data_IF_094164569752
#
_entry.id   IF_094164569752
#
_cell.length_a   1.000
_cell.length_b   1.000
_cell.length_c   1.000
_cell.angle_alpha   90.00
_cell.angle_beta   90.00
_cell.angle_gamma   90.00
#
_symmetry.space_group_name_H-M   'P 1'
#
loop_
_entity.id
_entity.type
_entity.pdbx_description
1 polymer ?
#
# COMPACT_ATOMS: atom_id res chain seq x y z
N UNK A 1 26.21 19.11 5.96
CA UNK A 1 26.15 17.99 5.38
C UNK A 1 25.89 18.00 3.68
N UNK A 2 27.03 18.47 2.70
CA UNK A 2 26.82 18.36 1.34
C UNK A 2 25.71 17.16 0.71
N UNK A 3 25.19 17.32 0.90
CA UNK A 3 23.81 16.38 -0.50
C UNK A 3 24.76 16.30 -1.60
N UNK A 4 25.08 14.48 -1.83
CA UNK A 4 25.82 14.16 -3.50
C UNK A 4 24.61 14.48 -3.95
N UNK A 5 24.76 15.12 -4.90
CA UNK A 5 23.92 15.48 -6.22
C UNK A 5 23.91 14.07 -6.61
N UNK A 6 22.64 13.10 -6.76
CA UNK A 6 22.53 11.72 -6.93
C UNK A 6 21.97 12.08 -8.82
N UNK A 7 23.03 10.94 -9.76
CA UNK A 7 22.30 10.84 -10.55
C UNK A 7 20.85 10.39 -10.64
N UNK A 8 20.49 10.95 -11.98
CA UNK A 8 18.90 10.41 -11.72
C UNK A 8 18.80 8.45 -11.73
N UNK A 9 19.88 8.17 -12.67
CA UNK A 9 19.44 6.48 -12.42
C UNK A 9 19.94 5.90 -10.72
N UNK A 10 20.72 6.28 -10.08
CA UNK A 10 20.70 6.45 -9.01
C UNK A 10 19.29 6.54 -8.35
N UNK A 11 18.76 7.94 -8.33
CA UNK A 11 17.32 7.97 -7.73
C UNK A 11 16.68 6.93 -8.13
N UNK A 12 16.07 6.36 -9.59
CA UNK A 12 15.27 5.28 -9.81
C UNK A 12 16.22 4.10 -9.28
N UNK A 13 16.88 3.73 -9.18
CA UNK A 13 17.73 2.67 -8.47
C UNK A 13 16.98 2.54 -7.07
N UNK A 14 17.38 3.66 -6.41
CA UNK A 14 16.50 3.90 -4.77
C UNK A 14 15.29 3.94 -5.00
N UNK A 15 14.58 4.48 -5.83
CA UNK A 15 12.86 4.32 -5.77
C UNK A 15 12.44 2.86 -6.32
N UNK A 16 13.25 1.77 -6.83
CA UNK A 16 13.09 0.49 -6.53
C UNK A 16 13.15 -0.39 -5.76
N UNK A 17 14.29 0.08 -5.04
CA UNK A 17 14.76 -0.88 -3.60
C UNK A 17 13.64 -0.33 -2.67
N UNK A 18 13.70 0.57 -2.54
CA UNK A 18 12.28 1.34 -1.67
C UNK A 18 11.23 0.40 -2.08
N UNK A 19 10.65 0.66 -2.80
CA UNK A 19 9.44 0.45 -3.29
C UNK A 19 9.10 -0.97 -2.84
N UNK A 20 10.48 -2.20 -3.58
CA UNK A 20 10.44 -3.73 -3.91
C UNK A 20 10.63 -3.87 -1.96
N UNK A 21 11.14 -3.23 -1.25
CA UNK A 21 11.34 -3.09 0.42
C UNK A 21 9.84 -2.95 0.79
N UNK A 22 8.83 -1.96 0.75
CA UNK A 22 8.19 -1.61 0.87
C UNK A 22 6.74 -2.76 0.75
N UNK A 23 6.92 -3.38 -0.57
CA UNK A 23 6.18 -4.30 -0.61
C UNK A 23 6.11 -6.10 0.53
N UNK A 24 7.38 -5.61 0.16
CA UNK A 24 8.24 -7.05 1.24
C UNK A 24 7.87 -6.87 2.85
N UNK A 25 7.54 -5.69 3.29
CA UNK A 25 7.04 -5.41 4.76
C UNK A 25 5.71 -5.28 4.06
N UNK A 26 4.76 -4.94 3.56
CA UNK A 26 3.30 -5.25 2.97
C UNK A 26 2.82 -6.97 3.29
N UNK A 27 3.76 -7.46 2.54
CA UNK A 27 3.85 -9.09 2.41
C UNK A 27 3.85 -9.60 4.01
N UNK A 28 4.42 -9.01 4.56
CA UNK A 28 4.74 -9.61 5.69
C UNK A 28 4.08 -9.21 7.44
N UNK A 29 3.27 -7.63 6.83
CA UNK A 29 2.39 -7.06 7.77
C UNK A 29 0.69 -7.93 8.45
N UNK A 30 0.55 -9.13 7.49
CA UNK A 30 -0.48 -9.99 8.16
C UNK A 30 0.12 -10.77 9.39
N UNK A 31 1.40 -11.32 9.50
CA UNK A 31 1.87 -11.70 11.10
C UNK A 31 2.00 -10.92 11.98
N UNK A 32 2.11 -9.35 11.94
CA UNK A 32 2.46 -8.51 12.65
C UNK A 32 0.53 -8.15 13.54
N UNK A 33 -0.50 -8.43 12.70
CA UNK A 33 -1.60 -8.09 12.89
C UNK A 33 -2.47 -9.02 13.57
N UNK A 34 -1.89 -10.68 13.32
CA UNK A 34 -2.34 -11.83 14.07
C UNK A 34 -1.85 -11.34 15.63
N UNK A 35 -1.18 -11.03 15.67
CA UNK A 35 -0.32 -10.93 16.92
C UNK A 35 -2.00 -9.74 17.96
N UNK A 36 -2.50 -8.88 16.93
CA UNK A 36 -3.93 -8.28 17.74
C UNK A 36 -4.82 -8.83 17.83
N UNK A 37 -4.92 -10.53 17.42
CA UNK A 37 -6.02 -10.80 16.93
C UNK A 37 -6.89 -10.32 18.69
N UNK A 38 -7.34 -10.61 19.50
CA UNK A 38 -8.12 -10.06 20.42
C UNK A 38 -8.19 -8.84 20.35
N UNK A 39 -7.42 -7.61 19.42
CA UNK A 39 -8.47 -6.80 19.62
C UNK A 39 -9.62 -6.04 18.03
N UNK A 40 -10.53 -5.73 18.13
CA UNK A 40 -11.64 -5.50 17.24
C UNK A 40 -10.51 -4.87 16.22
N UNK A 41 -11.09 -5.25 14.90
CA UNK A 41 -10.22 -4.67 13.56
C UNK A 41 -10.80 -3.01 13.23
N UNK A 42 -11.41 -2.47 13.23
CA UNK A 42 -12.11 -1.26 13.88
C UNK A 42 -11.19 -0.76 14.41
N UNK A 43 -10.90 -0.98 15.87
CA UNK A 43 -9.47 -0.33 16.72
C UNK A 43 -8.36 -0.47 16.42
N UNK A 44 -8.20 -1.35 15.52
CA UNK A 44 -6.73 -1.64 15.26
C UNK A 44 -6.62 -0.25 13.65
N UNK A 45 -7.67 0.58 13.07
CA UNK A 45 -7.74 0.80 12.30
C UNK A 45 -7.64 2.36 12.94
N UNK A 46 -8.77 2.60 13.98
CA UNK A 46 -8.63 3.87 14.38
C UNK A 46 -6.98 4.36 14.91
N UNK A 47 -6.60 3.36 16.11
CA UNK A 47 -5.02 3.40 16.33
C UNK A 47 -4.10 3.77 15.37
N UNK A 48 -4.19 2.64 13.91
CA UNK A 48 -2.74 2.86 13.40
C UNK A 48 -3.13 4.54 12.87
N UNK A 49 -4.03 4.57 12.32
CA UNK A 49 -4.09 6.35 12.26
C UNK A 49 -3.37 7.19 13.42
N UNK A 50 -4.24 6.72 13.96
CA UNK A 50 -4.26 8.03 15.50
C UNK A 50 -2.56 7.77 15.61
N UNK A 51 -1.99 6.80 15.91
CA UNK A 51 -0.10 6.49 16.14
C UNK A 51 0.71 6.67 14.50
N UNK A 52 0.24 6.94 13.48
CA UNK A 52 1.22 7.16 12.52
C UNK A 52 0.74 8.64 12.19
N UNK A 53 -0.12 9.20 12.86
CA UNK A 53 -0.60 10.87 12.90
C UNK A 53 0.74 11.26 13.85
N UNK A 54 0.44 11.01 14.83
CA UNK A 54 1.37 11.50 15.96
C UNK A 54 2.84 11.04 15.70
N UNK A 55 3.37 9.62 15.09
CA UNK A 55 4.68 9.62 14.83
C UNK A 55 5.00 10.31 13.41
N UNK A 56 4.26 10.73 12.77
CA UNK A 56 5.26 11.33 11.20
C UNK A 56 4.73 12.81 11.90
N UNK A 57 3.81 13.16 12.54
CA UNK A 57 3.66 14.67 12.46
C UNK A 57 4.99 15.36 13.84
N UNK A 58 5.08 14.44 14.46
CA UNK A 58 5.86 14.42 15.53
C UNK A 58 7.47 14.64 15.27
N UNK A 59 7.93 13.49 13.98
CA UNK A 59 9.18 13.88 13.40
C UNK A 59 9.21 14.73 12.34
N UNK A 60 7.95 15.25 11.90
CA UNK A 60 8.41 16.44 10.89
C UNK A 60 8.42 17.84 11.88
N UNK A 61 7.71 18.15 12.70
CA UNK A 61 8.12 18.98 13.54
C UNK A 61 9.58 19.17 14.63
N UNK A 62 10.18 17.71 14.81
CA UNK A 62 11.26 17.82 14.89
C UNK A 62 12.53 18.34 13.81
N UNK A 63 12.17 17.64 12.73
CA UNK A 63 12.98 17.73 11.66
C UNK A 63 13.49 19.02 11.01
N UNK A 64 11.34 19.60 10.94
CA UNK A 64 12.11 20.62 9.95
C UNK A 64 11.03 21.66 10.46
N UNK A 65 10.63 22.33 12.00
CA UNK A 65 9.95 22.83 12.51
C UNK A 65 8.31 23.09 12.18
N UNK A 66 7.83 24.03 11.85
CA UNK A 66 6.07 24.43 10.96
C UNK A 66 6.77 24.55 9.70
N UNK A 67 7.74 24.54 9.31
CA UNK A 67 8.29 25.14 8.13
C UNK A 67 7.43 24.01 7.06
N UNK A 68 7.29 22.96 7.45
CA UNK A 68 6.89 22.11 6.43
C UNK A 68 5.39 21.63 6.42
N UNK A 69 4.92 22.81 6.85
CA UNK A 69 3.44 22.84 5.99
C UNK A 69 3.35 23.78 5.43
N UNK A 70 3.59 25.63 6.04
CA UNK A 70 4.24 26.36 4.90
C UNK A 70 4.40 26.17 4.08
N UNK A 71 5.60 24.90 3.27
CA UNK A 71 5.75 24.73 1.89
C UNK A 71 4.33 23.81 1.39
N UNK A 72 3.70 23.39 2.28
CA UNK A 72 2.35 22.20 1.51
C UNK A 72 1.30 23.57 1.12
N UNK A 73 1.32 24.21 1.96
CA UNK A 73 -0.27 25.20 1.93
C UNK A 73 0.17 26.28 1.24
N UNK A 74 1.96 26.54 0.35
CA UNK A 74 2.08 27.02 -0.39
C UNK A 74 1.85 26.60 -1.55
N UNK A 75 1.66 25.03 -2.18
CA UNK A 75 0.83 24.54 -3.11
C UNK A 75 -0.61 24.91 -3.32
N UNK A 76 -1.45 25.43 -4.26
CA UNK A 76 -2.66 25.22 -4.51
C UNK A 76 -3.58 24.08 -4.91
N UNK A 77 -2.44 23.17 -5.45
CA UNK A 77 -3.47 21.78 -5.63
C UNK A 77 -2.74 20.48 -4.62
N UNK A 78 -1.71 20.91 -3.79
CA UNK A 78 -1.44 20.12 -2.39
C UNK A 78 -2.33 19.53 -1.75
N UNK A 79 -3.38 20.43 -1.05
CA UNK A 79 -4.10 20.28 -0.03
C UNK A 79 -5.55 19.21 -0.67
N UNK A 80 -6.07 19.90 -1.40
CA UNK A 80 -7.10 19.15 -2.11
C UNK A 80 -6.65 17.80 -2.73
N UNK A 81 -5.77 17.70 -3.42
CA UNK A 81 -5.13 16.49 -4.00
C UNK A 81 -4.83 15.41 -2.71
N UNK A 82 -4.15 16.02 -1.52
CA UNK A 82 -4.00 15.02 -0.47
C UNK A 82 -5.24 15.01 0.11
N UNK A 83 -6.26 15.56 0.06
CA UNK A 83 -7.94 14.96 0.86
C UNK A 83 -8.08 14.58 0.23
N UNK A 84 -8.29 14.08 -1.12
CA UNK A 84 -8.72 12.83 -2.40
C UNK A 84 -8.00 12.04 -2.17
N UNK A 85 -6.13 11.73 -1.94
CA UNK A 85 -5.62 10.66 -2.00
C UNK A 85 -5.95 10.08 -0.26
N UNK A 86 -6.36 11.04 0.90
CA UNK A 86 -6.65 10.48 1.95
C UNK A 86 -8.01 9.59 1.84
N UNK A 87 -9.13 10.48 1.05
CA UNK A 87 -10.42 9.70 1.14
C UNK A 87 -9.93 8.95 0.28
N UNK A 88 -9.65 8.02 -0.64
CA UNK A 88 -9.63 7.22 -1.74
C UNK A 88 -8.85 5.89 -0.44
N UNK A 89 -7.11 6.23 0.09
CA UNK A 89 -7.06 5.14 1.38
C UNK A 89 -7.98 4.89 2.41
N UNK A 90 -8.65 6.08 2.80
CA UNK A 90 -9.83 5.82 3.93
C UNK A 90 -10.58 5.05 3.27
N UNK A 91 -11.50 4.75 2.30
CA UNK A 91 -12.54 4.35 1.54
C UNK A 91 -11.98 2.64 1.10
N UNK A 92 -10.70 2.57 0.92
CA UNK A 92 -10.11 1.13 0.92
C UNK A 92 -9.96 0.76 1.77
N UNK A 93 -9.47 1.14 3.40
CA UNK A 93 -9.22 0.59 4.28
C UNK A 93 -10.90 0.35 4.92
N UNK A 94 -11.74 1.36 5.01
CA UNK A 94 -13.36 0.91 4.96
C UNK A 94 -13.82 -0.09 4.11
N UNK A 95 -14.00 -0.14 2.79
CA UNK A 95 -14.19 -1.28 1.98
C UNK A 95 -13.68 -2.67 3.01
N UNK A 96 -12.15 -2.73 2.43
CA UNK A 96 -11.36 -4.18 3.11
C UNK A 96 -11.86 -4.45 4.83
N UNK A 97 -12.33 -3.34 5.48
CA UNK A 97 -12.72 -4.18 7.00
C UNK A 97 -14.24 -4.30 7.00
N UNK A 98 -15.18 -3.91 6.11
CA UNK A 98 -16.66 -3.65 5.69
C UNK A 98 -16.54 -5.65 4.92
N UNK A 99 -16.07 -5.79 4.43
CA UNK A 99 -15.75 -6.79 3.22
C UNK A 99 -15.34 -8.32 4.11
N UNK A 100 -14.52 -7.90 4.74
CA UNK A 100 -13.70 -9.06 6.12
C UNK A 100 -15.12 -9.54 6.87
N UNK A 101 -15.89 -8.38 7.80
CA UNK A 101 -16.65 -8.29 8.65
C UNK A 101 -18.08 -9.04 7.96
N UNK A 102 -18.20 -8.85 6.71
CA UNK A 102 -19.52 -9.53 5.84
C UNK A 102 -19.13 -10.58 5.43
N UNK A 103 -17.97 -11.68 5.44
CA UNK A 103 -17.16 -12.51 5.18
C UNK A 103 -16.87 -12.73 3.55
N UNK A 104 -16.72 -11.56 3.12
CA UNK A 104 -16.31 -11.46 1.56
C UNK A 104 -14.35 -11.35 1.90
N UNK A 105 -14.12 -12.77 2.14
CA UNK A 105 -12.57 -12.96 2.33
C UNK A 105 -11.53 -13.27 1.02
N UNK A 106 -12.42 -13.77 0.18
CA UNK A 106 -12.12 -14.55 -1.05
C UNK A 106 -11.76 -13.19 -1.99
N UNK A 107 -12.77 -12.30 -1.94
CA UNK A 107 -12.86 -11.21 -2.76
C UNK A 107 -11.74 -10.28 -2.13
N UNK A 108 -11.83 -9.78 -1.08
CA UNK A 108 -10.66 -8.90 -0.44
C UNK A 108 -9.46 -9.41 -1.05
N UNK A 109 -8.90 -10.54 -0.60
CA UNK A 109 -7.72 -11.04 -0.97
C UNK A 109 -7.41 -10.97 -2.82
N UNK A 110 -8.58 -11.38 -3.57
CA UNK A 110 -8.85 -10.92 -5.26
C UNK A 110 -8.20 -9.38 -5.40
N UNK A 111 -8.59 -8.61 -4.64
CA UNK A 111 -8.25 -7.26 -4.96
C UNK A 111 -6.79 -6.97 -4.94
N UNK A 112 -5.99 -7.55 -3.93
CA UNK A 112 -4.40 -7.25 -4.06
C UNK A 112 -3.84 -7.91 -5.25
N UNK A 113 -4.52 -9.07 -5.98
CA UNK A 113 -4.05 -9.69 -7.19
C UNK A 113 -4.35 -8.77 -8.62
N UNK A 114 -5.49 -7.75 -8.52
CA UNK A 114 -6.31 -7.17 -9.80
C UNK A 114 -5.58 -5.47 -9.35
N UNK A 115 -5.11 -5.06 -8.13
CA UNK A 115 -4.87 -4.02 -7.90
C UNK A 115 -3.13 -3.40 -8.42
N UNK A 116 -1.92 -4.62 -8.67
CA UNK A 116 -1.36 -4.24 -9.88
C UNK A 116 -1.65 -3.75 -11.20
N UNK A 117 -2.37 -4.29 -11.96
CA UNK A 117 -2.75 -4.16 -13.12
C UNK A 117 -3.90 -2.82 -13.08
N UNK A 118 -4.41 -2.52 -12.10
CA UNK A 118 -5.54 -1.27 -12.35
C UNK A 118 -3.82 0.06 -12.08
N UNK A 119 -2.93 -0.13 -11.49
CA UNK A 119 -2.00 0.66 -11.26
C UNK A 119 -0.91 0.67 -12.52
N UNK A 120 -0.80 -0.16 -13.58
CA UNK A 120 -0.51 -0.21 -14.80
C UNK A 120 -1.39 0.11 -15.57
N UNK A 121 -2.57 0.32 -15.59
CA UNK A 121 -3.91 0.21 -16.39
C UNK A 121 -3.35 2.17 -16.23
N UNK A 122 -3.54 2.57 -15.47
CA UNK A 122 -3.48 3.80 -14.74
C UNK A 122 -2.37 4.72 -15.41
N UNK A 123 -0.84 4.14 -14.62
CA UNK A 123 0.56 4.22 -15.48
C UNK A 123 0.09 4.57 -16.86
N UNK A 124 -0.20 3.73 -17.68
CA UNK A 124 -0.47 3.90 -18.97
C UNK A 124 -1.38 4.89 -19.51
N UNK A 125 -2.78 4.72 -19.16
CA UNK A 125 -3.78 5.66 -19.91
C UNK A 125 -3.89 7.11 -19.51
N UNK A 126 -3.59 7.59 -17.84
CA UNK A 126 -3.12 8.71 -17.14
C UNK A 126 -1.90 9.46 -17.68
N UNK A 127 -0.53 8.88 -17.07
CA UNK A 127 0.38 9.48 -16.85
C UNK A 127 1.01 9.18 -18.46
N UNK A 128 0.27 8.53 -19.61
CA UNK A 128 0.80 8.16 -20.77
C UNK A 128 2.74 6.91 -20.95
N UNK A 129 2.39 6.56 -20.01
CA UNK A 129 3.64 5.39 -19.73
C UNK A 129 4.05 4.55 -20.95
N UNK A 130 4.81 4.69 -21.48
CA UNK A 130 5.04 3.38 -22.52
C UNK A 130 5.26 2.55 -22.38
N UNK A 131 4.67 0.59 -22.25
CA UNK A 131 5.40 -0.17 -22.47
C UNK A 131 5.85 -0.90 -23.19
N UNK A 132 6.93 -1.60 -23.27
CA UNK A 132 7.34 -2.47 -24.12
C UNK A 132 6.82 -3.70 -24.55
N UNK A 133 6.94 -4.34 -25.59
CA UNK A 133 6.38 -5.98 -25.95
C UNK A 133 6.52 -6.71 -25.04
N UNK A 134 7.96 -6.77 -24.74
CA UNK A 134 8.01 -7.77 -23.38
C UNK A 134 7.22 -7.51 -22.51
N UNK A 135 6.77 -6.08 -21.50
CA UNK A 135 6.73 -6.02 -20.74
C UNK A 135 4.66 -6.24 -20.92
N UNK A 136 4.43 -5.81 -21.99
CA UNK A 136 3.05 -5.93 -22.71
C UNK A 136 2.71 -7.35 -22.05
N UNK A 137 3.54 -8.27 -22.82
CA UNK A 137 3.10 -9.56 -22.56
C UNK A 137 3.49 -9.96 -21.40
N UNK A 138 4.46 -9.38 -20.10
CA UNK A 138 4.51 -9.71 -18.53
C UNK A 138 2.61 -9.56 -18.26
N UNK A 139 2.56 -8.10 -18.21
CA UNK A 139 1.16 -7.75 -18.39
C UNK A 139 0.02 -8.72 -18.46
N UNK A 140 -0.20 -9.02 -19.89
CA UNK A 140 -0.58 -10.23 -20.16
C UNK A 140 -0.90 -11.85 -19.62
N UNK A 141 0.22 -12.37 -19.38
CA UNK A 141 0.48 -13.28 -18.40
C UNK A 141 0.05 -13.09 -16.72
N UNK A 142 0.15 -12.18 -16.12
CA UNK A 142 -0.34 -11.42 -14.93
C UNK A 142 -2.05 -11.28 -14.87
N UNK A 143 -2.36 -10.57 -15.85
CA UNK A 143 -4.05 -10.66 -16.08
C UNK A 143 -4.53 -12.31 -16.49
N UNK A 144 -4.41 -12.56 -17.04
CA UNK A 144 -4.54 -14.29 -17.32
C UNK A 144 -4.67 -15.04 -16.18
N UNK A 145 -3.64 -14.65 -15.14
CA UNK A 145 -3.36 -15.65 -13.58
C UNK A 145 -4.35 -15.05 -13.17
N UNK A 146 -4.95 -13.37 -12.94
CA UNK A 146 -5.91 -12.79 -12.02
C UNK A 146 -7.06 -13.18 -12.88
N UNK A 147 -7.34 -12.95 -14.07
CA UNK A 147 -8.54 -13.70 -14.08
C UNK A 147 -9.03 -14.99 -13.84
N UNK A 148 -7.66 -15.81 -13.96
CA UNK A 148 -7.86 -17.50 -13.61
C UNK A 148 -8.44 -17.44 -12.36
N UNK A 149 -7.69 -16.71 -11.65
CA UNK A 149 -8.27 -16.71 -10.14
C UNK A 149 -9.52 -16.05 -9.77
N UNK A 150 -10.06 -15.03 -10.35
CA UNK A 150 -11.37 -14.64 -10.40
C UNK A 150 -12.15 -15.08 -10.78
N UNK A 151 -12.46 -15.94 -12.17
CA UNK A 151 -13.12 -17.22 -12.47
C UNK A 151 -13.12 -18.34 -11.45
N UNK A 152 -12.05 -18.86 -11.10
CA UNK A 152 -12.32 -19.59 -9.99
C UNK A 152 -12.96 -19.41 -8.01
N UNK A 153 -12.41 -18.21 -8.14
CA UNK A 153 -13.54 -17.84 -7.36
C UNK A 153 -14.83 -17.56 -7.14
N UNK A 154 -15.28 -17.85 -8.18
CA UNK A 154 -16.95 -17.75 -9.05
C UNK A 154 -17.92 -16.40 -8.05
N UNK A 155 -17.13 -15.38 -7.96
CA UNK A 155 -18.31 -14.47 -6.89
C UNK A 155 -17.73 -13.19 -7.91
N UNK A 156 -18.99 -12.04 -8.65
CA UNK A 156 -18.61 -10.79 -9.03
C UNK A 156 -17.46 -10.09 -8.33
N UNK A 157 -16.35 -9.51 -8.97
CA UNK A 157 -15.24 -8.93 -8.51
C UNK A 157 -15.49 -8.07 -7.91
N UNK A 158 -16.57 -7.26 -7.61
CA UNK A 158 -17.00 -5.71 -7.31
C UNK A 158 -15.78 -5.05 -5.61
N UNK A 159 -15.92 -5.94 -5.06
CA UNK A 159 -15.33 -5.61 -3.96
C UNK A 159 -13.64 -5.53 -4.16
N UNK A 160 -13.26 -6.47 -4.95
CA UNK A 160 -11.66 -6.43 -5.65
C UNK A 160 -11.40 -5.08 -6.35
N UNK A 161 -12.64 -4.97 -7.24
CA UNK A 161 -12.31 -3.83 -8.09
C UNK A 161 -12.56 -2.78 -6.80
N UNK A 162 -13.35 -2.22 -6.18
CA UNK A 162 -13.37 -1.34 -5.65
C UNK A 162 -11.96 -1.27 -4.61
N UNK A 163 -11.59 -2.21 -3.99
CA UNK A 163 -10.37 -1.85 -3.55
C UNK A 163 -8.94 -1.33 -4.37
N UNK A 164 -8.77 -2.12 -5.43
CA UNK A 164 -7.68 -1.86 -6.75
C UNK A 164 -7.98 -0.48 -7.00
N UNK A 165 -8.76 0.00 -7.18
CA UNK A 165 -9.35 1.47 -7.94
C UNK A 165 -9.29 2.03 -6.83
N UNK A 166 -9.23 2.00 -5.42
CA UNK A 166 -9.01 3.01 -4.66
C UNK A 166 -7.63 2.93 -3.99
N UNK A 167 -7.12 1.87 -3.82
CA UNK A 167 -5.43 2.31 -3.80
C UNK A 167 -4.58 2.62 -5.05
N UNK A 168 -4.81 2.20 -6.54
CA UNK A 168 -4.57 2.68 -7.59
C UNK A 168 -4.96 4.38 -8.10
N UNK A 169 -5.79 4.81 -7.24
CA UNK A 169 -6.39 6.17 -7.57
C UNK A 169 -5.18 6.64 -6.64
N UNK A 170 -5.14 6.26 -5.16
CA UNK A 170 -4.43 6.85 -4.16
C UNK A 170 -2.54 7.00 -4.35
N UNK A 171 -2.35 5.98 -5.04
CA UNK A 171 -1.38 5.91 -6.22
C UNK A 171 -0.48 6.53 -6.93
N UNK A 172 -2.01 6.91 -7.88
CA UNK A 172 -1.55 8.01 -8.81
C UNK A 172 -1.52 9.31 -8.55
N UNK A 173 -2.65 9.56 -7.50
CA UNK A 173 -2.35 11.30 -6.92
C UNK A 173 -1.55 11.19 -6.41
N UNK A 174 -0.69 10.68 -5.21
CA UNK A 174 0.37 10.71 -4.58
C UNK A 174 1.96 10.95 -5.69
N UNK A 175 1.63 9.90 -7.23
CA UNK A 175 2.38 10.32 -8.16
C UNK A 175 2.57 11.71 -8.89
N UNK A 176 1.57 12.06 -8.75
CA UNK A 176 0.83 14.08 -9.74
C UNK A 176 1.24 15.05 -8.38
N UNK A 177 1.67 14.78 -7.55
CA UNK A 177 1.71 15.94 -6.51
C UNK A 177 3.24 15.94 -6.42
N UNK A 178 3.84 17.25 -6.20
CA UNK A 178 5.18 17.51 -5.81
C UNK A 178 5.42 17.94 -4.63
N UNK A 179 5.00 17.01 -3.34
CA UNK A 179 5.03 17.24 -1.83
C UNK A 179 6.14 16.33 -1.76
N UNK A 180 6.75 16.49 -0.03
CA UNK A 180 7.78 15.16 0.04
C UNK A 180 7.14 14.23 0.89
N UNK A 181 6.74 12.88 0.72
CA UNK A 181 6.70 12.09 0.83
C UNK A 181 6.09 11.46 2.30
N UNK A 182 7.10 12.04 3.44
CA UNK A 182 6.50 12.33 4.41
C UNK A 182 6.15 13.05 5.17
N UNK A 183 5.68 14.61 4.82
CA UNK A 183 4.75 15.67 4.82
C UNK A 183 3.78 15.55 4.25
N UNK A 184 3.46 14.94 2.86
CA UNK A 184 2.25 14.28 2.06
C UNK A 184 1.72 13.21 3.14
N UNK A 185 2.29 12.25 4.08
CA UNK A 185 1.54 11.32 4.58
C UNK A 185 0.84 12.32 5.92
N UNK A 186 2.29 13.15 6.47
CA UNK A 186 1.33 13.80 7.37
C UNK A 186 0.33 14.48 7.47
N UNK A 187 -0.47 15.20 6.56
CA UNK A 187 -1.18 15.95 6.08
C UNK A 187 -2.71 14.63 5.73
N UNK A 188 -2.40 13.67 4.98
CA UNK A 188 -3.38 12.77 4.78
C UNK A 188 -3.82 12.37 6.33
N UNK A 189 -2.53 11.61 6.76
CA UNK A 189 -2.93 11.51 8.04
C UNK A 189 -3.50 12.17 9.20
N UNK A 190 -3.28 13.78 8.27
CA UNK A 190 -4.07 14.52 9.37
C UNK A 190 -5.64 14.74 9.04
N UNK A 191 -5.95 14.59 8.18
CA UNK A 191 -7.30 14.67 7.88
C UNK A 191 -8.18 13.44 8.03
N UNK A 192 -7.15 12.68 8.28
CA UNK A 192 -7.86 11.30 9.03
C UNK A 192 -8.27 11.13 10.55
N UNK A 193 -7.18 11.89 11.32
CA UNK A 193 -7.35 12.19 12.56
C UNK A 193 -8.32 12.13 13.71
N UNK A 194 -9.15 13.53 13.16
CA UNK A 194 -9.91 13.38 13.53
C UNK A 194 -11.72 12.58 13.95
N UNK A 195 -11.62 11.87 12.67
CA UNK A 195 -12.85 10.57 12.64
C UNK A 195 -12.10 9.54 13.80
N UNK A 196 -10.70 9.71 13.48
CA UNK A 196 -10.01 8.35 13.88
C UNK A 196 -10.40 8.12 15.73
N UNK A 197 -9.78 9.41 16.09
CA UNK A 197 -9.83 9.86 17.88
C UNK A 197 -11.34 9.80 17.92
N UNK A 198 -11.95 10.59 17.40
CA UNK A 198 -13.81 10.60 17.49
C UNK A 198 -13.87 8.92 17.97
N UNK A 199 -13.76 8.10 16.67
CA UNK A 199 -14.35 6.98 17.17
C UNK A 199 -13.62 5.95 18.04
N UNK A 200 -12.13 6.09 17.89
CA UNK A 200 -11.59 5.87 19.82
C UNK A 200 -12.22 6.15 20.70
N UNK A 201 -12.42 7.69 21.26
CA UNK A 201 -13.09 7.85 22.24
C UNK A 201 -14.51 7.21 22.37
N UNK A 202 -15.37 7.40 21.16
CA UNK A 202 -16.46 7.14 21.36
C UNK A 202 -16.65 5.27 22.15
N UNK A 203 -15.47 4.83 21.26
CA UNK A 203 -15.32 3.32 21.63
C UNK A 203 -14.91 3.54 23.32
N UNK A 204 -14.13 3.50 23.55
CA UNK A 204 -13.72 4.10 25.22
C UNK A 204 -14.71 4.55 25.98
N UNK A 205 -15.95 5.23 25.66
CA UNK A 205 -16.67 5.53 26.38
C UNK A 205 -18.14 4.31 26.53
N UNK A 206 -17.63 3.09 26.43
CA UNK A 206 -18.38 1.87 26.15
C UNK A 206 -18.87 0.96 25.37
N UNK A 207 -18.10 1.44 24.52
CA UNK A 207 -18.72 0.72 22.99
C UNK A 207 -17.83 -0.25 22.31
N UNK A 208 -17.02 -0.89 23.24
CA UNK A 208 -16.10 -1.92 23.02
C UNK A 208 -14.60 -1.39 22.73
N UNK A 209 -14.74 -0.14 23.30
CA UNK A 209 -12.86 0.08 23.55
C UNK A 209 -12.04 -0.71 24.60
N UNK A 210 -10.91 -0.29 24.55
CA UNK A 210 -10.08 -1.23 25.80
C UNK A 210 -8.57 -0.89 25.66
N UNK A 211 -8.58 0.02 25.13
CA UNK A 211 -6.97 0.72 25.40
C UNK A 211 -7.00 1.60 26.44
N UNK A 212 -5.36 1.77 26.85
CA UNK A 212 -5.40 1.95 28.39
C UNK A 212 -5.68 0.60 29.44
N UNK A 213 -5.08 -0.67 29.15
CA UNK A 213 -5.13 -1.89 29.95
C UNK A 213 -6.19 -2.63 29.62
N UNK A 214 -7.48 -2.50 28.85
CA UNK A 214 -9.33 -3.69 28.55
C UNK A 214 -8.37 -4.91 27.63
N UNK A 215 -7.53 -4.56 26.85
CA UNK A 215 -7.25 -5.41 25.97
C UNK A 215 -5.84 -5.96 26.46
N UNK A 216 -4.97 -5.31 27.30
CA UNK A 216 -3.40 -5.32 28.06
C UNK A 216 -2.27 -4.78 27.57
N UNK A 217 -1.38 -4.37 28.42
CA UNK A 217 -0.34 -3.71 27.94
C UNK A 217 0.34 -4.10 26.61
N UNK A 218 0.37 -5.58 26.80
CA UNK A 218 0.70 -5.98 25.41
C UNK A 218 0.46 -5.08 23.70
N UNK A 219 -1.45 -5.66 24.45
CA UNK A 219 -1.80 -5.15 22.73
C UNK A 219 -2.12 -3.83 22.87
N UNK A 220 -2.07 -2.95 23.96
CA UNK A 220 -2.14 -1.15 23.83
C UNK A 220 -0.38 -1.16 23.27
N UNK A 221 0.89 -1.56 23.32
CA UNK A 221 2.37 -1.22 22.90
C UNK A 221 2.03 -1.64 21.33
N UNK A 222 1.52 -2.75 20.65
CA UNK A 222 1.49 -3.33 19.62
C UNK A 222 0.81 -2.47 18.98
N UNK A 223 -0.37 -1.80 19.23
CA UNK A 223 -1.00 -0.60 18.67
C UNK A 223 -0.67 0.47 18.44
N UNK A 224 0.37 1.05 19.50
CA UNK A 224 0.98 2.34 19.36
C UNK A 224 2.45 1.79 18.28
N UNK A 225 2.92 0.48 18.36
CA UNK A 225 3.57 0.30 17.13
C UNK A 225 2.90 0.22 15.57
N UNK A 226 1.76 -0.08 15.57
CA UNK A 226 1.03 -0.32 14.85
C UNK A 226 0.89 1.00 13.79
N UNK A 227 1.35 2.29 14.29
CA UNK A 227 1.51 3.78 13.64
C UNK A 227 2.78 3.58 12.91
N UNK A 228 3.94 3.02 13.24
CA UNK A 228 5.10 3.04 12.68
C UNK A 228 4.89 1.61 11.28
N UNK A 229 4.67 0.60 11.48
CA UNK A 229 4.24 -0.37 10.52
C UNK A 229 3.22 -0.01 9.65
N UNK A 230 2.55 0.89 9.59
CA UNK A 230 1.39 1.65 9.17
C UNK A 230 2.21 2.60 8.18
N UNK A 231 2.98 3.63 8.80
CA UNK A 231 3.78 5.03 8.03
C UNK A 231 5.11 4.39 7.31
N UNK A 232 5.98 3.57 7.87
CA UNK A 232 7.01 3.44 7.02
C UNK A 232 6.46 2.90 5.97
N UNK A 233 5.82 1.56 5.58
CA UNK A 233 5.53 1.20 4.02
C UNK A 233 4.58 2.50 3.58
N UNK A 234 3.55 3.47 4.03
CA UNK A 234 3.27 4.14 3.26
C UNK A 234 3.84 5.24 2.63
N UNK A 235 5.20 5.99 3.62
CA UNK A 235 6.39 6.75 3.28
C UNK A 235 7.04 5.85 1.90
N UNK A 236 7.24 4.71 1.86
CA UNK A 236 8.13 4.48 1.18
C UNK A 236 7.05 3.96 0.15
N UNK A 237 6.52 3.66 -0.43
CA UNK A 237 5.50 3.40 -1.24
C UNK A 237 5.19 4.85 -2.13
N UNK A 238 4.98 6.19 -1.12
CA UNK A 238 4.98 7.56 -1.77
C UNK A 238 6.49 8.21 -2.15
N UNK A 239 7.41 7.65 -1.71
CA UNK A 239 9.03 7.81 -2.06
C UNK A 239 9.10 6.84 -3.17
N UNK A 240 8.51 5.95 -3.71
CA UNK A 240 8.64 4.68 -4.49
C UNK A 240 7.96 5.70 -5.92
N UNK A 241 6.58 5.68 -6.04
CA UNK A 241 5.71 6.01 -7.21
C UNK A 241 6.15 7.03 -7.85
N UNK A 242 6.97 8.29 -6.80
CA UNK A 242 7.83 9.61 -7.58
C UNK A 242 9.03 9.11 -8.45
N UNK A 243 9.67 7.91 -7.74
CA UNK A 243 10.98 8.10 -8.59
C UNK A 243 11.10 6.68 -10.12
N UNK A 244 9.76 6.01 -9.67
CA UNK A 244 9.98 4.95 -11.00
C UNK A 244 8.26 5.18 -11.92
N UNK A 245 8.35 4.47 -12.83
CA UNK A 245 6.77 4.74 -13.37
C UNK A 245 5.64 3.56 -12.64
N UNK A 246 4.83 3.79 -12.48
CA UNK A 246 3.66 3.69 -12.09
C UNK A 246 3.21 2.24 -12.32
N UNK A 247 3.50 1.81 -14.12
CA UNK A 247 3.26 0.56 -14.22
C UNK A 247 4.64 -0.23 -13.55
N UNK A 248 5.43 0.17 -13.27
CA UNK A 248 6.62 -0.88 -13.00
C UNK A 248 6.71 -0.49 -11.03
N UNK A 249 5.95 0.00 -10.08
CA UNK A 249 4.98 0.27 -8.86
C UNK A 249 4.27 -1.58 -9.12
N UNK A 250 3.02 -1.13 -10.03
CA UNK A 250 2.03 -1.92 -9.93
C UNK A 250 2.69 -3.36 -10.07
N UNK A 251 3.98 -3.51 -11.24
CA UNK A 251 4.19 -5.10 -10.80
C UNK A 251 4.93 -5.10 -9.25
N UNK A 252 5.71 -4.60 -9.22
CA UNK A 252 6.49 -4.98 -7.98
C UNK A 252 5.25 -4.99 -6.85
N UNK A 253 3.98 -4.32 -6.78
CA UNK A 253 3.08 -4.39 -5.80
C UNK A 253 2.65 -5.87 -6.15
N UNK A 254 3.17 -7.08 -6.81
CA UNK A 254 2.41 -8.79 -6.41
C UNK A 254 3.63 -9.24 -5.51
N UNK A 255 4.48 -8.74 -5.13
CA UNK A 255 5.35 -9.08 -3.90
C UNK A 255 5.01 -9.08 -2.95
N UNK A 256 3.81 -8.40 -2.24
CA UNK A 256 2.84 -8.55 -1.08
C UNK A 256 2.34 -9.96 -1.07
N UNK A 257 1.42 -10.14 -2.09
CA UNK A 257 0.45 -11.35 -2.12
C UNK A 257 1.07 -12.77 -2.04
N UNK A 258 2.35 -12.58 -3.04
CA UNK A 258 2.78 -13.54 -3.39
C UNK A 258 3.83 -14.06 -1.96
N UNK A 259 4.36 -12.81 -1.27
CA UNK A 259 4.57 -13.54 0.16
C UNK A 259 3.45 -13.62 1.09
N UNK A 260 2.42 -13.06 1.26
CA UNK A 260 0.77 -13.77 1.76
C UNK A 260 0.46 -14.79 1.18
N UNK A 261 0.69 -15.20 -0.08
CA UNK A 261 0.39 -16.86 0.03
C UNK A 261 1.31 -17.62 0.44
N UNK A 262 2.62 -17.12 0.28
CA UNK A 262 3.81 -18.55 1.22
C UNK A 262 3.28 -18.53 2.51
N UNK A 263 2.91 -16.83 3.47
CA UNK A 263 2.09 -17.49 4.87
C UNK A 263 1.32 -18.18 5.13
N UNK A 264 0.32 -18.03 3.94
CA UNK A 264 -0.93 -18.70 4.49
C UNK A 264 -0.41 -20.08 4.20
N UNK A 265 0.23 -20.64 3.25
CA UNK A 265 -0.03 -22.18 3.07
C UNK A 265 1.68 -22.62 3.89
N UNK A 266 2.52 -21.78 4.22
CA UNK A 266 3.76 -22.47 5.14
C UNK A 266 3.29 -21.90 6.42
N UNK A 267 2.77 -20.79 7.33
CA UNK A 267 3.10 -20.64 8.46
C UNK A 267 1.17 -20.31 9.06
N UNK A 268 0.42 -20.46 7.89
CA UNK A 268 -0.76 -20.33 8.82
C UNK A 268 -1.98 -21.54 8.53
N UNK A 269 -1.15 -22.74 7.52
CA UNK A 269 -1.35 -23.88 6.90
C UNK A 269 -2.39 -23.95 6.12
N UNK A 270 -2.63 -22.81 5.43
CA UNK A 270 -3.82 -22.88 4.57
C UNK A 270 -3.68 -23.82 3.13
N UNK A 271 -5.38 -24.32 2.45
CA UNK A 271 -5.63 -25.52 1.90
C UNK A 271 -4.35 -24.84 0.84
N UNK A 272 -3.34 -25.38 0.00
CA UNK A 272 -3.49 -24.72 -1.23
C UNK A 272 -3.44 -25.84 -2.93
N UNK A 273 -4.42 -25.04 -3.67
CA UNK A 273 -5.39 -26.31 -4.22
C UNK A 273 -4.51 -25.74 -6.08
N UNK A 274 -4.51 -26.70 -6.75
CA UNK A 274 -4.63 -26.60 -8.05
C UNK A 274 -4.45 -24.85 -8.99
N UNK A 275 -5.93 -24.84 -8.66
CA UNK A 275 -6.69 -23.33 -9.33
C UNK A 275 -5.87 -22.20 -8.79
N UNK A 276 -4.96 -22.30 -7.55
CA UNK A 276 -4.41 -21.08 -6.91
C UNK A 276 -2.45 -21.30 -7.51
N UNK A 277 -2.19 -22.72 -7.23
CA UNK A 277 -1.11 -22.68 -8.17
C UNK A 277 -0.76 -22.25 -9.37
N UNK A 278 -1.61 -22.48 -10.58
CA UNK A 278 -2.19 -22.02 -12.19
C UNK A 278 -2.25 -20.57 -12.01
N UNK A 279 -2.82 -19.91 -11.18
CA UNK A 279 -2.86 -18.46 -11.13
C UNK A 279 -1.73 -18.09 -10.88
N UNK A 280 -1.09 -18.64 -9.64
CA UNK A 280 0.47 -18.08 -9.29
C UNK A 280 1.27 -17.71 -10.31
N UNK A 281 1.01 -18.99 -10.85
CA UNK A 281 2.50 -19.52 -11.77
C UNK A 281 2.48 -18.22 -12.86
N UNK A 282 1.36 -18.29 -13.34
CA UNK A 282 0.97 -17.29 -14.38
C UNK A 282 1.50 -15.56 -13.99
N UNK A 283 1.60 -15.15 -12.82
CA UNK A 283 1.65 -13.95 -11.49
C UNK A 283 3.06 -14.00 -12.21
N UNK A 284 3.27 -15.16 -11.52
CA UNK A 284 4.80 -15.10 -11.33
C UNK A 284 5.96 -15.07 -12.70
N UNK A 285 5.76 -15.47 -13.48
CA UNK A 285 6.22 -15.64 -14.94
C UNK A 285 6.00 -14.35 -15.44
N UNK A 286 4.55 -13.21 -15.30
CA UNK A 286 4.98 -11.94 -15.62
C UNK A 286 5.85 -11.23 -14.68
N UNK A 287 5.91 -11.23 -13.83
CA UNK A 287 6.82 -10.90 -12.74
C UNK A 287 8.12 -10.72 -13.07
N UNK A 288 8.30 -12.11 -13.74
CA UNK A 288 10.00 -12.91 -14.19
C UNK A 288 10.20 -11.66 -15.28
N UNK A 289 9.02 -12.08 -16.57
CA UNK A 289 9.50 -11.30 -17.43
C UNK A 289 9.76 -10.11 -17.78
N UNK A 290 9.01 -8.92 -16.29
CA UNK A 290 9.03 -7.58 -16.52
C UNK A 290 10.07 -7.27 -15.87
N UNK A 291 10.70 -7.94 -14.35
CA UNK A 291 12.06 -7.66 -14.01
C UNK A 291 13.24 -7.81 -14.53
N UNK A 292 13.01 -8.87 -15.30
CA UNK A 292 14.07 -9.17 -16.53
C UNK A 292 14.28 -8.38 -17.33
N UNK A 293 13.19 -7.89 -18.19
CA UNK A 293 13.29 -6.68 -19.23
C UNK A 293 14.07 -5.43 -18.30
N UNK A 294 13.22 -5.14 -17.65
CA UNK A 294 13.94 -3.64 -16.65
C UNK A 294 15.21 -4.01 -16.11
N UNK A 295 15.82 -5.02 -15.81
CA UNK A 295 17.56 -5.27 -15.44
C UNK A 295 18.00 -5.08 -16.31
N UNK A 296 17.86 -5.97 -17.56
CA UNK A 296 18.58 -5.82 -18.45
C UNK A 296 18.95 -4.40 -19.18
N UNK A 297 17.96 -3.61 -19.16
CA UNK A 297 18.39 -2.54 -20.21
C UNK A 297 18.91 -1.64 -18.88
N UNK A 298 19.07 -1.66 -17.08
CA UNK A 298 19.27 -0.99 -16.60
C UNK A 298 21.33 -1.10 -16.93
N UNK A 299 21.54 -2.36 -17.25
CA UNK A 299 22.58 -2.66 -17.45
C UNK A 299 23.15 -2.45 -18.76
N UNK A 300 22.87 -1.68 -19.59
CA UNK A 300 23.13 -1.46 -21.56
C UNK A 300 23.09 -0.21 -21.32
N UNK A 301 22.75 1.07 -20.68
CA UNK A 301 22.90 2.07 -20.34
C UNK A 301 24.33 2.58 -19.64
N UNK A 302 25.29 2.91 -21.15
CA UNK A 302 26.46 2.86 -20.57
C UNK A 302 27.25 4.05 -19.28
N UNK A 303 27.72 4.05 -18.56
CA UNK A 303 28.01 4.61 -17.99
C UNK A 303 28.81 6.14 -18.09
#
# INVERSE_FOLDING_TARGET
VNAVERTPLQEQRRGLAITAFTFTLWGLVPVYWHLLKAVPSQQIIAHRIIWSTVLVVAWLLISNGTGWWKQIAAQPRALPTLALSSLAIAFNWGLYIWAINAGHVIETSLGYFINPLVSVVLGVVVLKERLRGLQWLAVACAALGVTWLTVDAGTPPWIALGLACSFGLYGLLRKMISVDPVAGLGIESLYLFLPAIGFALWSEAGHGGGFFGGWGLRNDLLLILGGAVTALPLIGFAYGVKRIPLSLVGILQYIAPSLGLLLGVFFFREPFDSAKAIGFAAIWVGLLLFVSDSVYRSRKIPR
#
